data_IF_329914762497
#
_entry.id   IF_329914762497
#
_cell.length_a   1.000
_cell.length_b   1.000
_cell.length_c   1.000
_cell.angle_alpha   90.00
_cell.angle_beta   90.00
_cell.angle_gamma   90.00
#
_symmetry.space_group_name_H-M   'P 1'
#
loop_
_entity.id
_entity.type
_entity.pdbx_description
1 polymer ?
#
# COMPACT_ATOMS: atom_id res chain seq x y z
N UNK A 1 -19.25 1.07 -10.03
CA UNK A 1 -19.62 2.14 -9.43
C UNK A 1 -18.99 3.20 -10.66
N UNK A 2 -19.81 4.02 -11.19
CA UNK A 2 -19.39 5.71 -12.05
C UNK A 2 -18.11 5.83 -12.63
N UNK A 3 -17.90 6.82 -13.33
CA UNK A 3 -16.79 7.43 -13.70
C UNK A 3 -16.17 8.00 -12.78
N UNK A 4 -16.77 8.81 -11.43
CA UNK A 4 -16.55 9.77 -10.40
C UNK A 4 -17.86 9.56 -9.46
N UNK A 5 -17.33 8.93 -8.11
CA UNK A 5 -17.65 8.48 -7.32
C UNK A 5 -17.38 9.00 -5.43
N UNK A 6 -18.48 9.75 -4.74
CA UNK A 6 -18.22 9.65 -3.29
C UNK A 6 -18.62 8.70 -2.85
N UNK A 7 -18.19 8.64 -1.74
CA UNK A 7 -18.73 7.79 -0.73
C UNK A 7 -18.51 7.81 1.02
N UNK A 8 -19.53 8.01 1.58
CA UNK A 8 -19.84 8.25 2.81
C UNK A 8 -18.57 8.29 4.18
N UNK A 9 -19.15 8.79 4.83
CA UNK A 9 -18.10 8.58 6.42
C UNK A 9 -17.73 6.90 6.72
N UNK A 10 -18.34 6.29 6.55
CA UNK A 10 -18.61 4.52 6.94
C UNK A 10 -19.27 3.61 5.93
N UNK A 11 -18.12 3.48 4.83
CA UNK A 11 -18.92 2.44 3.94
C UNK A 11 -18.63 1.32 3.72
N UNK A 12 -18.83 0.34 3.49
CA UNK A 12 -19.10 -1.54 3.38
C UNK A 12 -19.26 -1.51 2.12
N UNK A 13 -18.49 -2.10 1.42
CA UNK A 13 -18.30 -2.81 -0.25
C UNK A 13 -18.18 -4.34 -0.17
N UNK A 14 -19.18 -4.92 -0.73
CA UNK A 14 -19.09 -6.46 -0.78
C UNK A 14 -18.46 -7.09 -1.57
N UNK A 15 -18.28 -8.39 -1.80
CA UNK A 15 -17.49 -9.15 -2.65
C UNK A 15 -17.35 -8.97 -4.10
N UNK A 16 -16.30 -8.52 -5.12
CA UNK A 16 -15.96 -8.58 -6.09
C UNK A 16 -16.45 -7.03 -6.52
N UNK A 17 -16.23 -6.08 -5.83
CA UNK A 17 -16.50 -4.40 -6.02
C UNK A 17 -15.71 -3.85 -7.02
N UNK A 18 -16.14 -2.71 -7.90
CA UNK A 18 -15.13 -2.27 -9.17
C UNK A 18 -15.98 -0.58 -8.73
N UNK A 19 -14.84 -0.08 -8.68
CA UNK A 19 -14.73 1.62 -8.82
C UNK A 19 -14.10 2.00 -9.97
N UNK A 20 -15.11 3.27 -9.98
CA UNK A 20 -14.83 3.82 -11.65
C UNK A 20 -13.37 4.86 -11.20
N UNK A 21 -13.08 5.63 -12.36
CA UNK A 21 -11.57 6.35 -12.67
C UNK A 21 -11.31 7.22 -11.75
N UNK A 22 -12.30 8.05 -10.74
CA UNK A 22 -12.10 9.00 -9.59
C UNK A 22 -12.93 8.26 -8.60
N UNK A 23 -12.55 7.59 -7.58
CA UNK A 23 -13.65 7.46 -6.72
C UNK A 23 -12.54 8.30 -4.97
N UNK A 24 -13.37 8.66 -4.31
CA UNK A 24 -13.16 9.33 -2.92
C UNK A 24 -14.23 8.32 -2.08
N UNK A 25 -13.10 7.93 -0.98
CA UNK A 25 -13.90 6.98 0.31
C UNK A 25 -13.85 7.78 1.37
N UNK A 26 -14.83 8.00 2.54
CA UNK A 26 -14.84 9.30 3.16
C UNK A 26 -14.12 8.32 4.71
N UNK A 27 -14.00 8.60 5.90
CA UNK A 27 -13.49 8.49 7.08
C UNK A 27 -13.22 6.80 7.09
N UNK A 28 -14.09 5.55 7.31
CA UNK A 28 -13.91 4.31 7.19
C UNK A 28 -14.51 3.78 6.13
N UNK A 29 -13.80 2.89 5.99
CA UNK A 29 -14.12 2.14 4.39
C UNK A 29 -13.75 0.52 4.22
N UNK A 30 -14.53 0.08 4.24
CA UNK A 30 -13.94 -1.74 4.58
C UNK A 30 -14.99 -2.41 3.19
N UNK A 31 -13.91 -2.90 2.25
CA UNK A 31 -14.15 -3.82 0.85
C UNK A 31 -13.72 -5.27 1.17
N UNK A 32 -14.60 -5.46 0.38
CA UNK A 32 -15.00 -7.04 0.35
C UNK A 32 -13.38 -7.42 -0.04
N UNK A 33 -13.69 -9.11 -0.29
CA UNK A 33 -12.97 -10.02 -1.09
C UNK A 33 -13.08 -9.63 -2.78
N UNK A 34 -11.90 -9.15 -3.35
CA UNK A 34 -11.84 -9.07 -4.79
C UNK A 34 -12.20 -7.47 -5.11
N UNK A 35 -11.02 -6.43 -4.81
CA UNK A 35 -12.04 -5.22 -5.15
C UNK A 35 -10.77 -4.39 -6.41
N UNK A 36 -11.92 -3.43 -7.25
CA UNK A 36 -10.78 -3.07 -8.49
C UNK A 36 -11.26 -2.05 -8.01
N UNK A 37 -9.64 -1.11 -8.04
CA UNK A 37 -10.26 0.90 -7.87
C UNK A 37 -9.56 1.46 -9.14
N UNK A 38 -10.39 2.12 -9.84
CA UNK A 38 -9.71 3.15 -10.97
C UNK A 38 -8.62 3.80 -10.69
N UNK A 39 -8.26 4.79 -11.55
CA UNK A 39 -7.43 5.35 -12.19
C UNK A 39 -6.82 6.07 -10.76
N UNK A 40 -7.69 6.86 -10.45
CA UNK A 40 -7.53 7.52 -9.09
C UNK A 40 -7.98 7.96 -8.15
N UNK A 41 -7.79 6.90 -7.30
CA UNK A 41 -8.38 6.74 -5.75
C UNK A 41 -8.21 7.39 -4.49
N UNK A 42 -8.66 7.78 -3.97
CA UNK A 42 -8.42 8.39 -2.51
C UNK A 42 -9.35 7.81 -1.21
N UNK A 43 -8.57 7.28 -0.58
CA UNK A 43 -9.22 6.49 0.84
C UNK A 43 -9.11 7.33 2.12
N UNK A 44 -10.03 7.11 2.76
CA UNK A 44 -10.02 8.30 4.31
C UNK A 44 -9.41 7.67 5.52
N UNK A 45 -9.53 8.34 6.52
CA UNK A 45 -8.74 8.09 7.69
C UNK A 45 -8.06 6.20 7.75
N UNK A 46 -9.39 5.95 7.94
CA UNK A 46 -9.10 3.85 8.12
C UNK A 46 -9.58 3.40 6.87
N UNK A 47 -8.85 2.70 6.04
CA UNK A 47 -9.51 1.73 5.64
C UNK A 47 -9.03 0.21 5.50
N UNK A 48 -9.90 -0.87 5.07
CA UNK A 48 -9.54 -2.62 4.60
C UNK A 48 -10.09 -2.81 3.61
N UNK A 49 -8.86 -3.44 3.21
CA UNK A 49 -8.94 -4.22 2.21
C UNK A 49 -8.83 -5.67 1.93
N UNK A 50 -10.25 -6.25 1.16
CA UNK A 50 -10.17 -7.68 1.50
C UNK A 50 -9.00 -8.32 0.54
N UNK A 51 -9.31 -9.54 0.61
CA UNK A 51 -8.09 -11.39 0.52
C UNK A 51 -7.04 -10.29 -1.07
N UNK A 52 -8.20 -10.04 -1.95
CA UNK A 52 -7.51 -9.40 -3.43
C UNK A 52 -7.73 -8.02 -3.57
N UNK A 53 -6.92 -7.22 -4.34
CA UNK A 53 -7.80 -5.78 -3.99
C UNK A 53 -6.58 -5.02 -5.35
N UNK A 54 -6.70 -4.12 -6.43
CA UNK A 54 -6.04 -3.96 -7.45
C UNK A 54 -6.35 -2.46 -7.82
N UNK A 55 -5.37 -1.96 -7.08
CA UNK A 55 -5.33 -0.31 -7.22
C UNK A 55 -4.93 0.40 -8.77
N UNK A 56 -5.55 1.45 -9.19
CA UNK A 56 -5.27 1.76 -10.56
C UNK A 56 -3.65 2.52 -10.50
N UNK A 57 -3.73 3.92 -11.39
CA UNK A 57 -2.27 4.48 -11.69
C UNK A 57 -2.06 5.12 -10.55
N UNK A 58 -3.13 5.83 -9.64
CA UNK A 58 -2.38 6.84 -8.65
C UNK A 58 -3.72 6.52 -7.56
N UNK A 59 -2.90 6.11 -6.38
CA UNK A 59 -3.53 5.83 -4.72
C UNK A 59 -3.51 6.56 -3.98
N UNK A 60 -3.95 7.13 -2.95
CA UNK A 60 -3.57 7.61 -1.74
C UNK A 60 -4.60 6.83 -0.60
N UNK A 61 -3.74 6.88 0.72
CA UNK A 61 -4.28 6.25 1.49
C UNK A 61 -4.32 6.58 2.40
N UNK A 62 -5.08 7.33 3.53
CA UNK A 62 -5.39 7.99 4.80
C UNK A 62 -4.08 7.02 5.95
N UNK A 63 -4.63 7.69 7.33
CA UNK A 63 -3.91 7.38 8.50
C UNK A 63 -3.70 5.89 8.28
N UNK A 64 -4.62 5.08 8.64
CA UNK A 64 -4.89 3.37 8.89
C UNK A 64 -5.02 2.72 7.57
N UNK A 65 -4.24 2.19 7.04
CA UNK A 65 -4.66 1.52 6.09
C UNK A 65 -4.26 0.24 6.55
N UNK A 66 -5.15 -1.28 6.02
CA UNK A 66 -4.94 -2.63 6.00
C UNK A 66 -5.75 -3.01 4.71
N UNK A 67 -4.49 -3.93 4.09
CA UNK A 67 -4.27 -4.59 2.84
C UNK A 67 -4.47 -6.42 3.47
N UNK A 68 -5.07 -7.16 2.52
CA UNK A 68 -5.35 -8.21 2.32
C UNK A 68 -4.04 -9.27 1.74
N UNK A 69 -4.24 -10.37 1.48
CA UNK A 69 -3.36 -11.30 0.76
C UNK A 69 -2.78 -11.09 -0.46
N UNK A 70 -3.17 -10.38 -1.28
CA UNK A 70 -2.75 -10.22 -2.70
C UNK A 70 -2.88 -8.90 -2.67
N UNK A 71 -2.07 -8.02 -2.90
CA UNK A 71 -3.12 -6.01 -3.61
C UNK A 71 -1.52 -5.91 -4.31
N UNK A 72 -2.18 -5.13 -5.35
CA UNK A 72 -1.32 -4.58 -6.53
C UNK A 72 -1.59 -3.34 -6.65
N UNK A 73 -0.25 -2.48 -6.55
CA UNK A 73 -0.68 -1.04 -6.45
C UNK A 73 -0.13 -0.40 -8.17
N UNK A 74 -0.99 0.62 -8.80
CA UNK A 74 -0.42 0.99 -9.42
C UNK A 74 0.77 2.42 -9.92
N UNK A 75 0.92 3.09 -10.46
CA UNK A 75 2.39 3.53 -10.80
C UNK A 75 2.62 4.52 -9.68
N UNK A 76 1.69 5.36 -9.10
CA UNK A 76 1.93 6.11 -8.20
C UNK A 76 1.33 6.17 -6.59
N UNK A 77 1.66 5.22 -5.66
CA UNK A 77 0.96 5.43 -4.16
C UNK A 77 1.46 5.92 -2.96
N UNK A 78 0.63 6.63 -2.25
CA UNK A 78 0.86 7.31 -1.26
C UNK A 78 -0.29 6.63 -0.12
N UNK A 79 0.96 6.35 1.15
CA UNK A 79 0.23 5.54 2.28
C UNK A 79 0.57 6.14 3.48
N UNK A 80 -0.25 6.40 4.28
CA UNK A 80 -0.34 7.20 5.26
C UNK A 80 0.28 6.29 6.63
N UNK A 81 0.27 7.07 8.01
CA UNK A 81 0.86 6.49 9.14
C UNK A 81 1.43 5.74 9.55
N UNK A 82 0.39 4.62 9.08
CA UNK A 82 0.39 3.01 10.08
C UNK A 82 -0.36 2.13 8.90
N UNK A 83 0.25 1.73 7.88
CA UNK A 83 -0.47 0.61 7.01
C UNK A 83 0.15 -0.75 6.87
N UNK A 84 -0.46 -1.75 6.98
CA UNK A 84 -0.12 -3.00 6.99
C UNK A 84 -0.71 -3.71 5.67
N UNK A 85 0.69 -3.96 5.39
CA UNK A 85 0.21 -5.08 4.03
C UNK A 85 0.43 -6.47 4.38
N UNK A 86 -0.50 -7.17 3.86
CA UNK A 86 -0.63 -8.77 3.51
C UNK A 86 0.84 -9.29 3.16
N UNK A 87 0.42 -10.57 2.32
CA UNK A 87 1.47 -11.35 1.88
C UNK A 87 1.64 -11.18 0.45
N UNK A 88 2.37 -11.07 -0.67
CA UNK A 88 1.94 -11.10 -2.14
C UNK A 88 2.04 -9.36 -2.21
N UNK A 89 2.27 -8.82 -1.98
CA UNK A 89 1.83 -6.96 -2.73
C UNK A 89 2.84 -6.20 -3.57
N UNK A 90 2.38 -5.40 -4.40
CA UNK A 90 3.26 -5.17 -5.54
C UNK A 90 2.88 -3.77 -5.65
N UNK A 91 3.93 -3.60 -5.48
CA UNK A 91 3.98 -1.63 -5.76
C UNK A 91 4.59 -1.32 -6.78
N UNK A 92 3.85 -0.39 -7.52
CA UNK A 92 4.71 0.31 -8.74
C UNK A 92 5.38 1.09 -8.86
N UNK A 93 5.54 2.11 -9.86
CA UNK A 93 7.07 2.74 -10.25
C UNK A 93 7.10 3.84 -8.84
N UNK A 94 6.65 4.50 -8.44
CA UNK A 94 6.50 5.77 -7.25
C UNK A 94 5.92 5.94 -6.30
N UNK A 95 6.61 4.93 -5.00
CA UNK A 95 5.37 4.77 -3.76
C UNK A 95 6.33 5.83 -2.49
N UNK A 96 5.03 6.03 -1.83
CA UNK A 96 5.86 6.98 -0.62
C UNK A 96 5.49 6.18 0.54
N UNK A 97 5.76 5.78 1.54
CA UNK A 97 5.14 4.84 2.34
C UNK A 97 5.32 6.17 3.47
N UNK A 98 4.52 6.62 4.79
CA UNK A 98 4.82 7.19 5.52
C UNK A 98 5.45 6.24 7.04
N UNK A 99 5.52 6.37 8.22
CA UNK A 99 6.32 5.93 9.16
C UNK A 99 5.21 4.31 9.34
N UNK A 100 5.73 3.84 10.39
CA UNK A 100 5.63 2.26 11.19
C UNK A 100 4.48 1.59 10.21
N UNK A 101 4.83 1.24 8.69
CA UNK A 101 4.45 0.53 7.77
C UNK A 101 5.13 -1.01 8.00
N UNK A 102 4.23 -1.79 8.10
CA UNK A 102 4.46 -3.82 7.99
C UNK A 102 3.71 -3.99 6.72
N UNK A 103 4.99 -4.84 6.12
CA UNK A 103 5.44 -5.46 5.14
C UNK A 103 5.22 -6.84 5.08
N UNK A 104 4.33 -7.43 4.78
CA UNK A 104 4.27 -9.15 4.98
C UNK A 104 5.48 -10.04 4.24
N UNK A 105 5.49 -11.10 3.99
CA UNK A 105 5.65 -11.88 2.82
C UNK A 105 6.07 -11.94 1.90
N UNK A 106 7.22 -12.00 0.74
CA UNK A 106 7.04 -11.61 -0.92
C UNK A 106 6.50 -10.37 -1.11
N UNK A 107 6.61 -9.50 -0.53
CA UNK A 107 6.37 -8.08 -1.34
C UNK A 107 7.35 -7.45 -2.52
N UNK A 108 6.89 -6.72 -3.55
CA UNK A 108 8.02 -6.54 -4.82
C UNK A 108 7.62 -5.05 -4.89
N UNK A 109 8.49 -4.22 -4.78
CA UNK A 109 8.43 -2.68 -4.85
C UNK A 109 9.35 -2.64 -6.41
N UNK A 110 8.82 -1.54 -6.88
CA UNK A 110 9.09 -1.10 -8.26
C UNK A 110 10.18 0.11 -8.00
N UNK A 111 10.38 0.69 -8.87
CA UNK A 111 11.40 1.86 -9.01
C UNK A 111 11.78 2.89 -8.20
N UNK A 112 10.79 3.58 -7.32
CA UNK A 112 11.09 4.62 -6.92
C UNK A 112 10.60 4.97 -5.28
N UNK A 113 10.55 3.98 -4.51
CA UNK A 113 10.00 3.75 -3.20
C UNK A 113 11.16 5.05 -2.16
N UNK A 114 10.03 5.59 -1.31
CA UNK A 114 10.75 5.98 -0.49
C UNK A 114 9.71 5.21 0.87
N UNK A 115 10.82 5.59 1.74
CA UNK A 115 9.94 4.95 3.11
C UNK A 115 10.45 5.78 4.40
N UNK A 116 9.00 6.33 5.26
CA UNK A 116 9.38 6.69 6.33
C UNK A 116 10.03 6.15 7.81
N UNK A 117 10.20 6.42 8.56
CA UNK A 117 10.86 6.07 10.13
C UNK A 117 9.55 4.63 10.51
N UNK A 118 10.38 3.80 10.97
CA UNK A 118 10.10 2.31 11.47
C UNK A 118 9.37 1.47 10.87
N UNK A 119 9.67 1.49 9.45
CA UNK A 119 8.75 0.43 8.78
C UNK A 119 9.65 -1.18 9.09
N UNK A 120 8.69 -2.09 8.82
CA UNK A 120 9.09 -3.40 9.29
C UNK A 120 8.53 -4.24 7.86
N UNK A 121 10.09 -5.16 7.50
CA UNK A 121 10.12 -5.88 6.36
C UNK A 121 9.89 -7.06 6.62
N UNK A 122 9.01 -8.37 6.33
CA UNK A 122 8.67 -9.59 7.14
C UNK A 122 9.44 -10.37 5.58
N UNK A 123 9.59 -11.68 5.36
CA UNK A 123 10.76 -12.46 4.57
C UNK A 123 10.61 -12.22 2.94
N UNK A 124 11.48 -12.26 1.97
CA UNK A 124 11.51 -12.33 0.60
C UNK A 124 10.96 -11.10 0.16
N UNK A 125 10.83 -10.22 0.97
CA UNK A 125 10.57 -8.95 0.15
C UNK A 125 11.48 -8.65 -0.84
N UNK A 126 11.48 -8.24 -2.08
CA UNK A 126 12.36 -7.43 -3.29
C UNK A 126 12.05 -6.02 -3.26
N UNK A 127 13.52 -6.15 -2.82
CA UNK A 127 13.19 -3.76 -3.24
C UNK A 127 13.75 -3.62 -4.51
N UNK A 128 12.90 -2.86 -4.94
CA UNK A 128 13.24 -2.07 -6.05
C UNK A 128 14.75 -1.30 -6.04
N UNK A 129 14.70 -0.24 -6.88
CA UNK A 129 15.69 1.19 -6.89
C UNK A 129 14.97 1.63 -5.97
N UNK A 130 15.65 2.60 -4.76
CA UNK A 130 15.34 2.86 -3.82
C UNK A 130 15.82 4.59 -3.08
N UNK A 131 14.87 5.37 -2.71
CA UNK A 131 15.52 6.41 -2.55
C UNK A 131 15.64 6.77 -1.08
N UNK A 132 16.00 6.21 0.03
CA UNK A 132 15.96 6.51 1.58
C UNK A 132 15.81 7.80 2.29
N UNK A 133 14.88 8.21 3.12
CA UNK A 133 15.02 9.42 4.12
C UNK A 133 14.20 9.07 5.33
N UNK A 134 14.80 8.13 5.93
CA UNK A 134 14.06 7.38 7.23
C UNK A 134 14.64 6.55 7.98
N UNK A 135 15.07 6.96 9.22
CA UNK A 135 16.74 6.59 10.34
C UNK A 135 16.54 5.43 11.08
N UNK A 136 15.15 4.33 10.48
CA UNK A 136 15.00 3.26 10.96
C UNK A 136 14.15 2.20 10.14
N UNK A 137 15.20 1.06 9.80
CA UNK A 137 14.35 -0.25 9.35
C UNK A 137 14.68 -0.98 10.12
N UNK A 138 13.68 -2.12 10.13
CA UNK A 138 13.92 -3.50 10.41
C UNK A 138 13.88 -4.49 9.66
N UNK A 139 14.96 -4.82 8.80
CA UNK A 139 14.57 -5.98 7.67
C UNK A 139 14.57 -7.76 9.04
N UNK A 140 13.74 -8.51 8.78
CA UNK A 140 13.99 -9.71 9.72
C UNK A 140 14.06 -10.96 8.09
N UNK A 141 14.63 -11.32 7.06
CA UNK A 141 15.34 -11.39 6.40
C UNK A 141 17.08 -11.65 5.93
N UNK A 142 17.19 -12.78 5.37
CA UNK A 142 18.54 -13.84 4.85
C UNK A 142 19.58 -12.77 4.62
N UNK A 143 20.96 -13.41 4.38
CA UNK A 143 22.10 -12.20 4.30
C UNK A 143 22.32 -12.13 2.18
N UNK A 144 21.73 -12.88 1.81
CA UNK A 144 22.19 -13.03 0.29
C UNK A 144 22.02 -11.73 -0.48
N UNK A 145 21.15 -10.76 -0.30
CA UNK A 145 21.22 -9.45 -0.97
C UNK A 145 21.82 -8.62 0.03
N UNK A 146 22.30 -8.00 1.00
CA UNK A 146 22.52 -7.49 1.99
C UNK A 146 23.29 -6.24 1.59
N UNK A 147 24.58 -6.35 0.59
CA UNK A 147 25.29 -5.42 0.59
C UNK A 147 24.99 -3.92 0.34
N UNK A 148 23.79 -3.36 0.83
CA UNK A 148 23.19 -2.29 0.28
C UNK A 148 22.63 -0.97 1.55
N UNK A 149 22.05 -2.00 2.39
CA UNK A 149 21.25 -2.00 3.50
C UNK A 149 22.28 -1.03 5.13
N UNK A 150 23.25 -0.84 4.76
CA UNK A 150 23.98 -0.27 6.11
C UNK A 150 25.10 0.75 5.56
N UNK A 151 24.60 1.99 5.44
CA UNK A 151 25.48 3.02 5.82
C UNK A 151 23.77 4.05 5.53
N UNK A 152 23.72 4.48 6.79
CA UNK A 152 24.03 5.62 7.26
C UNK A 152 22.95 5.98 8.28
N UNK A 153 24.39 6.36 9.67
CA UNK A 153 23.69 6.93 10.88
C UNK A 153 22.93 8.08 10.75
#
# INVERSE_FOLDING_TARGET
FGKNSIFGKNSIFGKNSIFGKNSIFGKNSIFGKNSIFGKNSIFGKNSIFGKNSIFGKNSIFGKNSIFGKNSIFGKNSIFGKNSIFGKNSIFGKNNIFGKNNIFGKNNIFGKNNIFGKNNIFGKNNIPGKISFLGSHMIPLCNPSNFLLWYFLL
#
